data_IF_208118066802
#
_entry.id   IF_208118066802
#
_cell.length_a   1.000
_cell.length_b   1.000
_cell.length_c   1.000
_cell.angle_alpha   90.00
_cell.angle_beta   90.00
_cell.angle_gamma   90.00
#
_symmetry.space_group_name_H-M   'P 1'
#
loop_
_entity.id
_entity.type
_entity.pdbx_description
1 polymer ?
#
# COMPACT_ATOMS: atom_id res chain seq x y z
N UNK A 1 -7.94 -23.95 -29.16
CA UNK A 1 -8.15 -22.67 -28.68
C UNK A 1 -6.90 -22.53 -27.83
N UNK A 2 -5.80 -21.78 -27.81
CA UNK A 2 -4.64 -21.29 -26.98
C UNK A 2 -5.39 -21.39 -25.36
N UNK A 3 -4.45 -22.42 -24.79
CA UNK A 3 -4.25 -22.57 -23.17
C UNK A 3 -4.45 -21.10 -22.59
N UNK A 4 -5.16 -20.12 -22.10
CA UNK A 4 -5.15 -19.25 -21.39
C UNK A 4 -4.00 -18.90 -20.08
N UNK A 5 -3.18 -18.26 -20.37
CA UNK A 5 -1.87 -17.66 -19.76
C UNK A 5 -1.64 -17.92 -18.47
N UNK A 6 -3.06 -17.56 -17.97
CA UNK A 6 -3.44 -17.76 -16.10
C UNK A 6 -3.58 -19.38 -15.57
N UNK A 7 -3.71 -20.27 -17.09
CA UNK A 7 -3.58 -21.57 -16.25
C UNK A 7 -2.90 -21.87 -16.58
N UNK A 8 -1.49 -21.65 -16.53
CA UNK A 8 0.18 -22.16 -16.52
C UNK A 8 0.41 -21.80 -15.24
N UNK A 9 0.31 -22.92 -14.30
CA UNK A 9 0.93 -22.95 -12.57
C UNK A 9 2.60 -23.65 -12.94
N UNK A 10 3.10 -23.05 -12.17
CA UNK A 10 4.37 -23.45 -12.08
C UNK A 10 4.64 -24.30 -11.85
N UNK A 11 5.53 -25.51 -12.11
CA UNK A 11 5.45 -26.48 -11.79
C UNK A 11 5.80 -26.38 -10.37
N UNK A 12 6.95 -26.15 -9.75
CA UNK A 12 7.89 -25.91 -8.94
C UNK A 12 6.62 -24.86 -7.73
N UNK A 13 5.43 -24.29 -7.83
CA UNK A 13 4.44 -23.79 -6.83
C UNK A 13 3.99 -24.78 -5.82
N UNK A 14 3.86 -23.91 -4.85
CA UNK A 14 3.27 -25.25 -3.10
C UNK A 14 2.84 -23.61 -2.54
N UNK A 15 1.44 -24.77 -1.92
CA UNK A 15 0.82 -24.28 -1.40
C UNK A 15 0.68 -25.00 -0.33
N UNK A 16 0.90 -24.35 1.05
CA UNK A 16 1.54 -24.61 2.61
C UNK A 16 2.36 -25.77 2.27
N UNK A 17 3.37 -25.82 1.53
CA UNK A 17 4.14 -27.25 1.19
C UNK A 17 3.45 -28.16 0.47
N UNK A 18 2.08 -28.56 0.05
CA UNK A 18 1.97 -29.03 -0.93
C UNK A 18 1.77 -28.62 -2.66
N UNK A 19 1.77 -29.91 -3.57
CA UNK A 19 1.74 -29.25 -4.83
C UNK A 19 0.78 -29.57 -5.51
N UNK A 20 -0.01 -28.70 -6.61
CA UNK A 20 -0.87 -28.98 -7.19
C UNK A 20 -1.05 -28.78 -8.40
N UNK A 21 -1.60 -29.62 -9.42
CA UNK A 21 -2.27 -29.40 -10.82
C UNK A 21 -3.20 -28.08 -10.39
N UNK A 22 -4.00 -27.86 -11.82
CA UNK A 22 -4.97 -26.96 -11.82
C UNK A 22 -6.23 -27.78 -11.17
N UNK A 23 -6.68 -29.08 -11.40
CA UNK A 23 -7.70 -29.72 -11.41
C UNK A 23 -7.58 -30.08 -9.52
N UNK A 24 -6.52 -30.00 -8.83
CA UNK A 24 -6.29 -30.17 -7.61
C UNK A 24 -6.67 -29.11 -6.88
N UNK A 25 -6.21 -27.61 -7.57
CA UNK A 25 -6.54 -26.34 -7.20
C UNK A 25 -7.63 -26.08 -6.97
N UNK A 26 -8.54 -26.55 -7.84
CA UNK A 26 -10.07 -26.14 -7.70
C UNK A 26 -10.66 -27.08 -6.44
N UNK A 27 -10.07 -28.29 -7.06
CA UNK A 27 -10.18 -28.99 -5.29
C UNK A 27 -10.29 -28.82 -4.32
N UNK A 28 -9.31 -28.12 -3.90
CA UNK A 28 -8.63 -27.13 -2.91
C UNK A 28 -9.64 -25.72 -2.74
N UNK A 29 -9.76 -25.54 -3.74
CA UNK A 29 -11.07 -23.93 -3.65
C UNK A 29 -12.24 -24.55 -3.22
N UNK A 30 -12.55 -25.44 -4.02
CA UNK A 30 -13.88 -26.27 -3.20
C UNK A 30 -13.84 -26.36 -1.83
N UNK A 31 -12.72 -26.93 -1.51
CA UNK A 31 -12.45 -27.30 0.33
C UNK A 31 -12.91 -26.05 0.92
N UNK A 32 -11.70 -25.02 0.60
CA UNK A 32 -11.34 -24.12 1.95
C UNK A 32 -13.03 -23.08 1.79
N UNK A 33 -13.60 -23.16 0.57
CA UNK A 33 -14.87 -22.48 0.49
C UNK A 33 -15.89 -22.57 1.62
N UNK A 34 -15.80 -24.24 2.36
CA UNK A 34 -16.35 -25.17 3.22
C UNK A 34 -16.24 -24.23 4.68
N UNK A 35 -14.90 -23.76 4.62
CA UNK A 35 -14.04 -23.56 6.27
C UNK A 35 -14.73 -22.72 6.82
N UNK A 36 -14.50 -22.62 8.47
CA UNK A 36 -14.96 -22.02 9.08
C UNK A 36 -13.91 -20.78 8.96
N UNK A 37 -13.04 -20.68 8.67
CA UNK A 37 -12.03 -19.57 8.79
C UNK A 37 -12.13 -18.71 7.48
N UNK A 38 -12.37 -17.67 7.62
CA UNK A 38 -12.77 -16.45 6.97
C UNK A 38 -11.39 -16.14 5.51
N UNK A 39 -10.73 -16.11 6.08
CA UNK A 39 -9.42 -15.81 5.41
C UNK A 39 -9.23 -16.95 4.17
N UNK A 40 -9.53 -18.43 4.70
CA UNK A 40 -9.33 -19.11 3.96
C UNK A 40 -10.54 -19.25 3.03
N UNK A 41 -11.89 -19.25 3.36
CA UNK A 41 -12.99 -19.06 2.19
C UNK A 41 -12.67 -17.93 1.20
N UNK A 42 -12.25 -16.98 1.47
CA UNK A 42 -11.61 -15.75 0.64
C UNK A 42 -10.50 -16.39 -0.10
N UNK A 43 -9.44 -17.13 0.08
CA UNK A 43 -8.28 -18.10 -0.77
C UNK A 43 -9.39 -19.18 -1.68
N UNK A 44 -10.01 -19.84 -1.27
CA UNK A 44 -11.21 -20.91 -2.08
C UNK A 44 -11.65 -20.24 -3.12
N UNK A 45 -12.38 -18.90 -2.61
CA UNK A 45 -13.22 -18.38 -4.12
C UNK A 45 -12.45 -17.66 -4.98
N UNK A 46 -11.15 -17.04 -4.41
CA UNK A 46 -10.38 -16.26 -5.45
C UNK A 46 -9.60 -17.49 -6.35
N UNK A 47 -9.44 -18.79 -5.74
CA UNK A 47 -8.82 -19.57 -6.50
C UNK A 47 -9.67 -20.28 -7.50
N UNK A 48 -10.87 -20.34 -7.15
CA UNK A 48 -11.94 -20.72 -8.22
C UNK A 48 -12.27 -19.57 -9.20
N UNK A 49 -12.23 -18.48 -8.88
CA UNK A 49 -12.24 -17.47 -10.33
C UNK A 49 -11.59 -17.11 -11.07
N UNK A 50 -9.95 -17.66 -10.42
CA UNK A 50 -8.77 -17.48 -10.98
C UNK A 50 -8.52 -18.54 -12.28
N UNK A 51 -9.21 -19.72 -11.18
CA UNK A 51 -9.11 -20.81 -12.42
C UNK A 51 -10.22 -21.14 -13.42
N UNK A 52 -10.94 -19.89 -13.16
CA UNK A 52 -12.43 -20.19 -14.45
C UNK A 52 -11.44 -19.98 -15.44
N UNK A 53 -12.19 -20.09 -16.81
CA UNK A 53 -12.19 -19.61 -18.00
C UNK A 53 -12.60 -17.93 -18.16
N UNK A 54 -12.96 -16.98 -17.57
CA UNK A 54 -13.32 -15.59 -17.42
C UNK A 54 -11.56 -15.14 -17.27
N UNK A 55 -11.66 -14.66 -18.17
CA UNK A 55 -10.51 -13.59 -18.56
C UNK A 55 -10.15 -12.09 -17.88
N UNK A 56 -11.21 -12.06 -16.71
CA UNK A 56 -11.41 -10.99 -15.85
C UNK A 56 -11.49 -11.17 -14.46
N UNK A 57 -10.82 -10.67 -13.26
CA UNK A 57 -11.33 -10.69 -11.81
C UNK A 57 -11.83 -9.41 -11.56
N UNK A 58 -12.77 -9.62 -10.32
CA UNK A 58 -13.21 -8.40 -9.78
C UNK A 58 -12.76 -8.08 -8.71
N UNK A 59 -12.46 -6.67 -8.46
CA UNK A 59 -11.59 -6.26 -7.34
C UNK A 59 -12.54 -4.65 -6.81
N UNK A 60 -13.14 -4.76 -5.61
CA UNK A 60 -13.59 -3.74 -5.03
C UNK A 60 -12.13 -2.85 -4.21
N UNK A 61 -12.33 -1.66 -5.01
CA UNK A 61 -11.61 -0.17 -4.28
C UNK A 61 -12.33 0.31 -2.92
N UNK A 62 -11.22 0.68 -2.29
CA UNK A 62 -11.96 1.43 -1.09
C UNK A 62 -12.48 3.31 -1.25
N UNK A 63 -12.10 3.38 -2.15
CA UNK A 63 -12.59 4.36 -3.06
C UNK A 63 -11.95 5.98 -1.85
N UNK A 64 -11.58 6.90 -2.33
CA UNK A 64 -11.56 7.91 -1.01
C UNK A 64 -12.53 8.96 -0.75
N UNK A 65 -14.08 8.29 -1.72
CA UNK A 65 -15.35 9.02 -1.14
C UNK A 65 -16.33 7.90 -0.03
N UNK A 66 -15.47 6.88 -0.13
CA UNK A 66 -15.76 5.67 0.98
C UNK A 66 -17.18 5.23 0.04
N UNK A 67 -17.75 5.10 -0.70
CA UNK A 67 -18.03 4.17 -1.77
C UNK A 67 -17.56 3.38 -2.29
N UNK A 68 -17.60 1.56 -2.56
CA UNK A 68 -16.31 1.16 -3.03
C UNK A 68 -17.06 0.94 -4.49
N UNK A 69 -15.59 1.12 -5.09
CA UNK A 69 -16.03 0.97 -6.53
C UNK A 69 -15.79 -0.61 -7.08
N UNK A 70 -16.20 -0.95 -7.97
CA UNK A 70 -15.60 -2.60 -8.81
C UNK A 70 -14.81 -1.83 -9.81
N UNK A 71 -13.60 -2.72 -10.16
CA UNK A 71 -12.82 -2.46 -11.32
C UNK A 71 -12.40 -3.66 -11.59
N UNK A 72 -12.59 -4.04 -13.09
CA UNK A 72 -12.04 -5.20 -13.80
C UNK A 72 -10.86 -5.07 -13.81
N UNK A 73 -10.20 -6.41 -13.75
CA UNK A 73 -8.14 -6.54 -13.86
C UNK A 73 -8.61 -7.53 -15.18
N UNK A 74 -7.96 -7.38 -15.93
CA UNK A 74 -7.52 -8.77 -16.88
C UNK A 74 -6.48 -9.67 -16.37
N UNK A 75 -6.69 -10.74 -16.06
CA UNK A 75 -5.82 -12.09 -15.61
C UNK A 75 -4.45 -12.07 -16.40
N UNK A 76 -4.56 -11.79 -17.83
CA UNK A 76 -3.13 -11.43 -18.51
C UNK A 76 -2.53 -10.28 -17.84
N UNK A 77 -2.87 -9.21 -17.53
CA UNK A 77 -2.23 -8.21 -16.96
C UNK A 77 -1.54 -8.29 -15.49
N UNK A 78 -2.54 -9.12 -14.53
CA UNK A 78 -2.12 -10.01 -13.33
C UNK A 78 -0.92 -10.79 -13.18
N UNK A 79 -0.70 -11.76 -14.77
CA UNK A 79 0.00 -12.35 -14.94
C UNK A 79 1.18 -11.70 -15.13
N UNK A 80 1.24 -10.67 -16.12
CA UNK A 80 2.67 -9.58 -16.52
C UNK A 80 2.88 -8.64 -15.11
N UNK A 81 2.26 -7.98 -13.96
CA UNK A 81 2.18 -8.00 -12.79
C UNK A 81 3.26 -8.83 -12.07
N UNK A 82 3.11 -9.92 -11.95
CA UNK A 82 3.77 -11.32 -11.06
C UNK A 82 5.38 -10.85 -11.90
N UNK A 83 5.29 -11.14 -13.28
CA UNK A 83 6.57 -11.27 -13.43
C UNK A 83 7.45 -10.17 -13.55
N UNK A 84 7.27 -9.14 -13.44
CA UNK A 84 7.54 -7.66 -13.48
C UNK A 84 8.26 -7.69 -12.21
N UNK A 85 7.34 -8.06 -10.73
CA UNK A 85 7.91 -8.17 -9.53
C UNK A 85 8.93 -9.04 -9.51
N UNK A 86 8.81 -10.50 -10.51
CA UNK A 86 10.00 -11.66 -9.85
C UNK A 86 11.08 -10.94 -11.00
N UNK A 87 10.77 -10.36 -11.43
CA UNK A 87 12.13 -9.93 -12.61
C UNK A 87 12.58 -8.49 -11.52
N UNK A 88 12.36 -7.76 -11.28
CA UNK A 88 12.96 -6.43 -10.37
C UNK A 88 13.38 -7.47 -9.39
N UNK A 89 13.11 -8.08 -8.24
CA UNK A 89 13.28 -8.31 -6.96
C UNK A 89 14.17 -9.87 -6.86
N UNK A 90 14.03 -10.40 -8.32
CA UNK A 90 14.86 -11.94 -8.71
C UNK A 90 14.58 -12.64 -8.06
N UNK A 91 13.06 -12.65 -7.98
CA UNK A 91 12.35 -13.85 -7.24
C UNK A 91 12.55 -15.35 -8.17
N UNK A 92 12.90 -16.46 -7.55
CA UNK A 92 13.63 -17.94 -8.19
C UNK A 92 12.38 -18.78 -7.95
N UNK A 93 12.20 -19.95 -8.45
CA UNK A 93 11.13 -20.75 -8.09
C UNK A 93 11.85 -21.82 -6.85
N UNK A 94 10.90 -22.26 -6.01
CA UNK A 94 10.98 -22.63 -4.84
C UNK A 94 11.17 -21.95 -3.77
N UNK A 95 11.66 -20.45 -3.79
CA UNK A 95 12.16 -19.48 -2.63
C UNK A 95 10.56 -19.65 -2.01
N UNK A 96 11.00 -19.36 -0.67
CA UNK A 96 9.66 -19.12 0.14
C UNK A 96 9.00 -17.43 0.26
N UNK A 97 7.69 -17.76 -0.13
CA UNK A 97 6.75 -16.67 0.22
C UNK A 97 6.01 -16.59 1.67
N UNK A 98 5.56 -15.56 2.01
CA UNK A 98 4.37 -15.89 2.99
C UNK A 98 3.39 -14.66 2.66
N UNK A 99 2.12 -15.37 2.50
CA UNK A 99 0.32 -14.66 2.45
C UNK A 99 0.04 -14.22 3.79
N UNK A 100 0.08 -13.45 4.18
CA UNK A 100 -0.52 -12.63 5.66
C UNK A 100 -1.35 -11.34 5.17
N UNK A 101 -1.63 -10.99 4.26
CA UNK A 101 -2.42 -10.33 3.54
C UNK A 101 -4.10 -10.69 3.27
N UNK A 102 -5.00 -9.85 3.32
CA UNK A 102 -6.69 -10.19 3.03
C UNK A 102 -6.43 -10.18 1.84
N UNK A 103 -7.02 -11.47 1.05
CA UNK A 103 -7.40 -11.32 -0.26
C UNK A 103 -8.98 -10.65 -0.66
N UNK A 104 -8.81 -9.87 0.11
CA UNK A 104 -10.39 -9.11 -0.02
C UNK A 104 -9.69 -8.04 -0.95
N UNK A 105 -8.65 -7.49 -0.88
CA UNK A 105 -7.47 -6.43 -1.34
C UNK A 105 -6.44 -7.63 -2.70
N UNK A 106 -6.52 -6.53 -3.70
CA UNK A 106 -5.68 -6.90 -4.63
C UNK A 106 -4.19 -7.61 -4.55
N UNK A 107 -4.08 -6.92 -2.77
CA UNK A 107 -2.43 -7.38 -2.69
C UNK A 107 -2.36 -8.70 -2.28
N UNK A 108 -3.13 -9.17 -1.07
CA UNK A 108 -3.27 -10.42 -0.90
C UNK A 108 -3.75 -11.44 -2.03
N UNK A 109 -4.57 -11.14 -3.27
CA UNK A 109 -4.51 -11.86 -4.41
C UNK A 109 -3.09 -12.08 -5.46
N UNK A 110 -2.22 -10.84 -5.46
CA UNK A 110 -1.46 -10.93 -5.95
C UNK A 110 -0.36 -11.96 -5.48
N UNK A 111 -0.38 -11.95 -4.09
CA UNK A 111 0.74 -13.21 -3.56
C UNK A 111 0.66 -14.28 -4.14
N UNK A 112 -1.00 -14.59 -4.16
CA UNK A 112 -1.41 -16.02 -4.44
C UNK A 112 -0.89 -16.08 -6.00
N UNK A 113 -1.12 -14.76 -6.73
CA UNK A 113 -0.72 -15.42 -8.41
C UNK A 113 0.79 -15.50 -8.12
N UNK A 114 1.19 -14.17 -7.85
CA UNK A 114 3.15 -14.12 -7.62
C UNK A 114 3.31 -15.29 -7.80
N UNK A 115 3.44 -16.42 -6.65
CA UNK A 115 3.72 -17.60 -6.22
C UNK A 115 3.36 -18.72 -7.49
N UNK A 116 1.90 -18.70 -7.58
CA UNK A 116 1.80 -19.37 -9.25
C UNK A 116 2.49 -19.37 -9.83
N UNK A 117 2.33 -18.25 -10.67
CA UNK A 117 3.28 -17.66 -11.74
C UNK A 117 4.63 -17.92 -11.68
N UNK A 118 5.63 -17.67 -10.69
CA UNK A 118 7.14 -17.85 -10.23
C UNK A 118 7.21 -18.91 -9.60
N UNK A 119 6.44 -19.96 -9.81
CA UNK A 119 6.72 -21.18 -9.21
C UNK A 119 7.63 -20.93 -7.38
N UNK A 120 6.81 -19.73 -6.87
CA UNK A 120 6.90 -19.77 -5.64
C UNK A 120 6.79 -20.59 -4.14
N UNK A 121 6.83 -20.85 -3.07
CA UNK A 121 6.56 -21.77 -2.33
C UNK A 121 5.44 -20.77 -1.01
N UNK A 122 4.65 -20.90 -1.03
CA UNK A 122 3.63 -19.79 -0.24
C UNK A 122 3.24 -21.20 0.99
N UNK A 123 3.38 -20.28 1.90
CA UNK A 123 2.73 -20.15 3.02
C UNK A 123 1.74 -18.85 3.52
N UNK A 124 0.31 -19.30 3.78
CA UNK A 124 -0.66 -18.50 3.84
C UNK A 124 -1.06 -18.80 5.63
N UNK A 125 -0.87 -17.77 6.27
CA UNK A 125 -1.53 -17.67 7.05
C UNK A 125 -2.77 -16.81 7.54
N UNK A 126 -3.28 -16.50 8.70
CA UNK A 126 -4.22 -15.62 8.80
C UNK A 126 -3.77 -14.35 8.86
N UNK A 127 -4.87 -12.92 8.02
CA UNK A 127 -4.14 -11.98 8.06
C UNK A 127 -4.27 -11.56 9.57
N UNK A 128 -2.80 -11.03 10.41
CA UNK A 128 -3.37 -10.11 11.59
C UNK A 128 -1.80 -8.98 11.68
N UNK A 129 -2.30 -8.39 13.08
CA UNK A 129 -0.88 -7.32 13.10
C UNK A 129 -0.03 -8.12 13.11
N UNK A 130 0.08 -9.37 13.37
CA UNK A 130 1.61 -9.58 13.51
C UNK A 130 1.69 -11.10 12.82
N UNK A 131 1.96 -10.60 11.85
CA UNK A 131 1.74 -11.86 11.07
C UNK A 131 3.26 -13.11 11.17
N UNK A 132 4.09 -12.43 11.63
CA UNK A 132 5.38 -13.46 11.89
C UNK A 132 5.55 -14.10 13.02
N UNK A 133 5.08 -14.89 13.68
CA UNK A 133 4.64 -15.40 14.77
C UNK A 133 5.45 -16.81 15.06
N UNK A 134 5.11 -17.62 14.04
CA UNK A 134 5.76 -19.01 13.34
C UNK A 134 7.59 -18.60 13.41
N UNK A 135 8.84 -19.13 13.93
CA UNK A 135 9.72 -19.06 13.80
C UNK A 135 10.49 -19.41 12.57
N UNK A 136 9.65 -19.42 11.27
CA UNK A 136 9.47 -19.34 9.48
C UNK A 136 10.09 -18.44 9.09
N UNK A 137 11.52 -18.80 8.09
CA UNK A 137 11.99 -18.00 7.22
C UNK A 137 11.48 -17.80 5.95
N UNK A 138 11.30 -16.74 5.58
CA UNK A 138 11.18 -16.33 4.17
C UNK A 138 12.11 -15.70 2.85
N UNK A 139 12.12 -16.31 1.61
CA UNK A 139 12.41 -15.05 0.59
C UNK A 139 12.11 -13.37 0.40
N UNK A 140 10.76 -13.92 0.48
CA UNK A 140 10.14 -12.66 -0.10
C UNK A 140 8.54 -12.71 1.13
N UNK A 141 8.13 -11.49 1.28
CA UNK A 141 7.04 -11.06 1.77
C UNK A 141 6.03 -9.38 1.30
N UNK A 142 4.99 -9.62 1.47
CA UNK A 142 4.02 -8.46 1.45
C UNK A 142 3.64 -8.28 3.08
N UNK A 143 3.57 -6.94 3.12
CA UNK A 143 3.01 -6.11 4.37
C UNK A 143 2.68 -5.01 4.66
N UNK A 144 1.23 -4.53 5.39
CA UNK A 144 1.25 -3.07 5.31
C UNK A 144 2.37 -2.26 6.86
N UNK A 145 2.20 -1.03 6.77
CA UNK A 145 3.48 -0.60 7.83
C UNK A 145 3.08 -1.37 9.42
N UNK A 146 1.62 -1.02 9.29
CA UNK A 146 1.11 -1.29 10.90
C UNK A 146 2.16 -2.65 11.30
N UNK A 147 2.28 -3.72 10.13
CA UNK A 147 2.35 -5.46 10.28
C UNK A 147 4.10 -5.13 10.30
N UNK A 148 4.53 -4.21 10.09
CA UNK A 148 6.07 -4.34 9.92
C UNK A 148 6.06 -3.34 11.41
N UNK A 149 5.75 -2.55 11.55
CA UNK A 149 5.56 -2.03 12.89
C UNK A 149 5.49 -2.73 14.24
N UNK A 150 4.56 -3.85 13.94
CA UNK A 150 4.48 -5.20 15.37
C UNK A 150 5.24 -6.12 15.31
N UNK A 151 6.30 -6.24 14.22
CA UNK A 151 6.80 -7.28 13.90
C UNK A 151 8.68 -7.11 13.90
N UNK A 152 8.79 -6.06 14.13
CA UNK A 152 10.33 -5.20 14.08
C UNK A 152 11.77 -6.85 14.15
N UNK A 153 11.15 -7.28 15.61
CA UNK A 153 11.83 -7.47 16.53
C UNK A 153 12.30 -9.45 15.43
N UNK A 154 11.13 -9.39 14.61
CA UNK A 154 11.20 -11.01 13.58
C UNK A 154 11.63 -10.26 11.87
N UNK A 155 11.74 -9.36 12.05
CA UNK A 155 12.33 -8.83 10.50
C UNK A 155 13.05 -9.81 10.02
N UNK A 156 14.35 -10.14 10.87
CA UNK A 156 15.10 -11.09 10.04
C UNK A 156 14.84 -12.33 9.43
N UNK A 157 13.86 -12.83 9.58
CA UNK A 157 12.93 -13.88 9.35
C UNK A 157 12.59 -13.74 7.44
N UNK A 158 12.62 -12.21 7.38
CA UNK A 158 12.32 -11.84 5.70
C UNK A 158 13.68 -11.68 5.43
N UNK A 159 13.94 -11.83 4.05
CA UNK A 159 15.01 -11.85 3.00
C UNK A 159 14.39 -10.50 2.71
N UNK A 160 13.50 -10.48 1.55
CA UNK A 160 13.26 -8.98 0.84
C UNK A 160 11.77 -8.81 1.42
N UNK A 161 10.93 -7.53 1.50
CA UNK A 161 9.88 -7.58 2.22
C UNK A 161 9.47 -6.08 0.90
N UNK A 162 8.46 -6.37 0.59
CA UNK A 162 7.44 -5.24 0.07
C UNK A 162 6.75 -4.22 0.96
N UNK A 163 6.76 -3.24 1.28
CA UNK A 163 5.77 -2.37 2.38
C UNK A 163 4.75 -1.19 1.48
N UNK A 164 3.16 -1.66 1.49
CA UNK A 164 2.64 -1.28 0.53
C UNK A 164 1.31 -0.78 1.24
N UNK A 165 0.48 -0.16 0.47
CA UNK A 165 -1.09 0.19 0.91
C UNK A 165 -1.19 1.18 1.96
N UNK A 166 -0.19 2.29 2.29
CA UNK A 166 -0.09 3.18 2.80
C UNK A 166 1.51 3.78 3.34
N UNK A 167 1.86 5.05 3.19
CA UNK A 167 3.21 5.31 3.26
C UNK A 167 3.65 4.64 4.34
N UNK A 168 4.95 4.64 4.17
CA UNK A 168 6.06 4.57 5.27
C UNK A 168 6.47 5.16 6.10
N UNK A 169 5.81 5.69 7.12
CA UNK A 169 5.93 7.02 8.04
C UNK A 169 7.57 6.98 8.52
N UNK A 170 8.13 8.26 9.09
CA UNK A 170 9.51 8.44 9.19
C UNK A 170 10.41 7.69 10.23
N UNK A 171 9.06 7.31 11.34
CA UNK A 171 9.58 6.49 12.38
C UNK A 171 9.65 5.10 12.01
N UNK A 172 9.11 4.75 11.12
CA UNK A 172 9.24 3.46 10.17
C UNK A 172 10.28 3.08 9.43
N UNK A 173 10.63 4.25 8.87
CA UNK A 173 11.59 4.36 7.87
C UNK A 173 13.32 4.68 8.75
N UNK A 174 13.37 5.10 10.17
CA UNK A 174 14.49 5.19 10.14
C UNK A 174 15.20 3.45 11.39
N UNK A 175 13.53 2.76 11.98
CA UNK A 175 14.01 1.63 12.36
C UNK A 175 14.91 0.67 10.96
N UNK A 176 13.80 0.52 9.75
CA UNK A 176 14.51 -0.37 8.68
C UNK A 176 15.78 -0.07 8.07
N UNK A 177 16.32 1.16 8.48
CA UNK A 177 17.59 1.63 7.87
C UNK A 177 18.44 0.93 8.56
N UNK A 178 18.49 0.17 9.72
CA UNK A 178 19.58 -0.38 10.29
C UNK A 178 18.83 -2.15 10.54
N UNK A 179 18.19 -2.60 9.78
CA UNK A 179 17.27 -3.68 9.88
C UNK A 179 18.19 -4.73 8.42
N UNK A 180 18.45 -5.81 8.86
CA UNK A 180 18.86 -6.94 7.93
C UNK A 180 17.81 -7.34 7.17
N UNK A 181 16.32 -6.99 6.72
CA UNK A 181 15.45 -7.31 5.72
C UNK A 181 15.98 -6.16 4.66
N UNK A 182 16.07 -6.68 3.64
CA UNK A 182 15.98 -5.91 2.21
C UNK A 182 14.56 -5.42 2.11
N UNK A 183 14.39 -4.21 2.80
CA UNK A 183 12.54 -3.28 3.12
C UNK A 183 12.47 -2.25 1.66
N UNK A 184 11.46 -2.19 0.94
CA UNK A 184 10.92 -1.84 -0.12
C UNK A 184 9.48 -0.97 0.15
N UNK A 185 9.88 0.22 -0.08
CA UNK A 185 8.26 1.20 -0.17
C UNK A 185 7.86 0.96 -1.62
N UNK A 186 6.34 0.62 -1.81
CA UNK A 186 6.41 0.10 -2.90
C UNK A 186 4.84 1.44 -3.22
N UNK A 187 4.83 1.99 -4.42
CA UNK A 187 4.25 2.91 -5.10
C UNK A 187 3.13 2.23 -5.89
N UNK A 188 1.66 2.05 -6.14
CA UNK A 188 1.25 1.52 -6.80
C UNK A 188 -0.46 1.72 -6.42
N UNK A 189 -1.28 1.35 -7.29
CA UNK A 189 -3.18 1.50 -6.83
C UNK A 189 -3.46 0.02 -7.78
N UNK A 190 -5.02 0.32 -7.53
CA UNK A 190 -5.97 -1.38 -7.82
C UNK A 190 -5.77 -0.94 -9.65
N UNK A 191 -5.62 -0.12 -9.98
CA UNK A 191 -5.89 0.55 -11.76
C UNK A 191 -4.36 0.41 -12.08
N UNK A 192 -3.51 -0.25 -10.98
CA UNK A 192 -2.51 -0.68 -11.60
C UNK A 192 -1.89 -2.08 -11.14
N UNK A 193 -2.80 -2.87 -10.91
CA UNK A 193 -3.20 -3.78 -10.15
C UNK A 193 -2.48 -4.08 -9.06
N UNK A 194 -0.65 -3.63 -8.96
CA UNK A 194 -0.55 -3.13 -7.65
C UNK A 194 0.42 -2.51 -8.10
N UNK A 195 2.25 -2.68 -7.54
CA UNK A 195 3.14 -1.19 -7.66
C UNK A 195 3.74 -1.49 -9.06
N UNK A 196 3.91 -0.42 -9.54
CA UNK A 196 4.37 0.07 -10.51
C UNK A 196 6.15 0.48 -10.55
N UNK A 197 6.57 1.20 -9.20
CA UNK A 197 7.33 1.41 -8.72
C UNK A 197 7.54 1.39 -7.01
N UNK A 198 8.96 1.22 -6.93
CA UNK A 198 9.85 0.93 -5.59
C UNK A 198 10.63 1.68 -5.42
N UNK A 199 10.57 2.01 -4.17
CA UNK A 199 11.75 3.07 -3.68
C UNK A 199 12.41 2.42 -1.95
N UNK A 200 14.13 2.03 -2.11
CA UNK A 200 14.60 1.14 -1.35
C UNK A 200 14.52 1.94 0.33
N UNK A 201 14.25 1.12 1.50
CA UNK A 201 13.71 2.19 2.43
C UNK A 201 15.55 1.55 3.22
N UNK A 202 16.41 0.88 3.07
CA UNK A 202 17.14 0.62 3.96
C UNK A 202 18.33 0.53 3.13
N UNK A 203 19.75 0.47 3.58
CA UNK A 203 20.81 0.61 3.27
C UNK A 203 21.49 1.27 2.03
N UNK A 204 21.20 2.57 2.30
CA UNK A 204 21.11 3.28 1.22
C UNK A 204 19.83 3.68 0.59
N UNK A 205 18.80 4.68 1.77
CA UNK A 205 17.57 4.69 1.33
C UNK A 205 17.43 5.90 0.34
N UNK A 206 16.64 5.93 -0.83
CA UNK A 206 16.01 6.53 -2.12
C UNK A 206 15.03 7.71 -1.27
N UNK A 207 15.42 9.01 -2.07
CA UNK A 207 13.89 9.46 -2.02
C UNK A 207 13.34 9.63 -2.83
N UNK A 208 13.45 8.86 -4.27
CA UNK A 208 12.77 8.59 -5.39
C UNK A 208 12.36 6.99 -5.33
N UNK A 209 10.85 6.67 -5.93
CA UNK A 209 10.73 5.71 -6.35
C UNK A 209 11.11 5.12 -7.76
N UNK A 210 11.80 4.15 -8.37
CA UNK A 210 12.03 3.45 -8.89
C UNK A 210 11.23 2.86 -10.37
N UNK A 211 10.75 3.04 -11.35
CA UNK A 211 9.35 2.74 -11.53
C UNK A 211 10.30 0.81 -12.67
N UNK A 212 9.29 0.00 -12.50
CA UNK A 212 9.63 -1.51 -12.75
C UNK A 212 9.53 -1.17 -14.24
N UNK A 213 10.17 -1.99 -15.13
CA UNK A 213 10.63 -2.49 -16.45
C UNK A 213 9.36 -2.12 -17.52
N UNK A 214 9.63 -1.52 -17.96
CA UNK A 214 8.26 -1.13 -19.17
C UNK A 214 7.33 -0.28 -18.60
N UNK A 215 7.34 0.61 -17.87
CA UNK A 215 6.43 1.65 -17.49
C UNK A 215 7.14 2.81 -17.19
N UNK A 216 6.59 3.63 -18.13
CA UNK A 216 7.03 5.37 -18.19
C UNK A 216 5.86 5.56 -17.84
N UNK A 217 6.76 7.27 -17.07
CA UNK A 217 6.08 8.21 -16.68
C UNK A 217 6.23 9.66 -17.10
N UNK A 218 5.32 10.74 -16.19
CA UNK A 218 5.36 12.01 -17.00
C UNK A 218 4.24 12.37 -16.20
N UNK A 219 4.00 13.78 -16.05
CA UNK A 219 3.21 14.64 -15.14
C UNK A 219 2.17 15.20 -16.24
N UNK A 220 0.61 15.60 -16.01
CA UNK A 220 0.12 16.44 -16.16
C UNK A 220 0.16 17.94 -15.93
N UNK A 221 -0.50 18.83 -16.70
CA UNK A 221 -0.90 20.05 -16.57
C UNK A 221 -0.86 20.69 -14.59
N UNK A 222 -1.23 19.95 -14.26
CA UNK A 222 -1.38 20.04 -12.25
C UNK A 222 -0.15 19.49 -11.78
N UNK A 223 0.98 18.60 -12.25
CA UNK A 223 1.90 18.54 -11.88
C UNK A 223 1.59 16.63 -11.27
N UNK A 224 0.12 16.18 -11.33
CA UNK A 224 0.16 14.94 -10.79
C UNK A 224 0.67 13.88 -12.22
N UNK A 225 1.41 12.96 -11.67
CA UNK A 225 1.56 11.87 -12.21
C UNK A 225 0.89 10.93 -12.92
N UNK A 226 1.13 10.48 -14.76
CA UNK A 226 0.78 10.13 -15.54
C UNK A 226 1.66 8.91 -15.36
N UNK A 227 0.94 7.84 -16.00
CA UNK A 227 1.37 6.53 -15.52
C UNK A 227 0.88 5.77 -17.02
N UNK A 228 2.18 5.48 -17.88
CA UNK A 228 1.86 4.71 -19.07
C UNK A 228 2.64 3.11 -18.67
N UNK A 229 1.98 1.86 -18.42
CA UNK A 229 2.13 0.65 -18.61
C UNK A 229 1.24 -0.18 -19.50
N UNK A 230 1.75 -0.67 -20.51
CA UNK A 230 0.61 -0.88 -21.13
C UNK A 230 1.06 -2.84 -21.26
N UNK A 231 1.31 -3.32 -20.85
CA UNK A 231 1.31 -4.69 -20.33
C UNK A 231 0.51 -5.06 -19.08
N UNK A 232 0.09 -4.08 -18.56
CA UNK A 232 -0.82 -4.52 -16.91
C UNK A 232 -2.49 -3.33 -16.99
N UNK A 233 -1.78 -2.32 -17.99
CA UNK A 233 -3.70 -1.17 -18.36
C UNK A 233 -3.23 -1.08 -19.58
N UNK A 234 -4.53 -1.33 -20.42
CA UNK A 234 -5.05 -0.29 -21.42
C UNK A 234 -5.08 0.80 -21.76
N UNK A 235 -4.50 1.27 -20.72
CA UNK A 235 -4.83 3.12 -20.73
C UNK A 235 -3.68 3.79 -19.92
N UNK A 236 -3.57 5.03 -20.27
CA UNK A 236 -2.43 5.61 -19.33
C UNK A 236 -3.30 5.69 -17.85
N UNK A 237 -2.57 5.81 -17.08
CA UNK A 237 -3.38 5.99 -15.71
C UNK A 237 -2.90 7.53 -15.31
N UNK A 238 -4.01 8.39 -15.15
CA UNK A 238 -4.09 9.58 -14.48
C UNK A 238 -4.36 10.05 -13.27
N UNK A 239 -3.14 9.98 -12.32
CA UNK A 239 -3.63 9.85 -10.96
C UNK A 239 -3.46 11.11 -10.29
N UNK A 240 -4.43 11.15 -9.05
CA UNK A 240 -4.20 13.05 -8.28
C UNK A 240 -2.92 13.23 -7.70
N UNK A 241 -1.87 12.28 -7.73
CA UNK A 241 -0.42 12.27 -6.99
C UNK A 241 0.15 13.49 -7.84
N UNK A 242 0.26 14.15 -6.79
CA UNK A 242 1.33 15.60 -6.82
C UNK A 242 3.13 14.48 -7.71
N UNK A 243 3.68 14.83 -8.12
CA UNK A 243 5.07 13.90 -8.18
C UNK A 243 6.04 15.04 -8.57
N UNK A 244 7.93 15.11 -8.37
CA UNK A 244 8.36 15.52 -9.08
C UNK A 244 8.99 14.59 -9.60
N UNK A 245 9.68 14.58 -11.05
CA UNK A 245 9.97 13.36 -11.80
C UNK A 245 11.44 13.96 -11.96
N UNK A 246 12.48 13.00 -11.41
CA UNK A 246 13.54 12.62 -12.05
C UNK A 246 14.09 11.79 -13.02
N UNK A 247 14.72 12.03 -14.17
CA UNK A 247 15.08 11.35 -15.23
C UNK A 247 13.61 10.92 -15.94
N UNK A 248 13.87 9.71 -16.51
CA UNK A 248 13.05 8.80 -17.05
C UNK A 248 12.38 8.00 -16.12
N UNK A 249 12.57 7.24 -15.34
CA UNK A 249 12.07 6.31 -14.41
C UNK A 249 11.93 6.15 -12.94
N UNK A 250 12.70 7.50 -12.37
CA UNK A 250 12.14 8.34 -11.17
C UNK A 250 10.96 8.99 -10.67
N UNK A 251 10.97 9.35 -9.54
CA UNK A 251 9.47 10.37 -9.29
C UNK A 251 9.72 10.40 -7.78
N UNK A 252 9.72 11.11 -6.97
CA UNK A 252 9.66 11.82 -5.96
C UNK A 252 7.92 12.02 -5.14
N UNK A 253 7.09 11.43 -4.67
CA UNK A 253 5.93 11.77 -4.39
C UNK A 253 5.95 12.77 -3.24
N UNK A 254 4.83 13.64 -3.70
CA UNK A 254 4.75 14.88 -3.11
C UNK A 254 3.45 15.18 -1.92
N UNK A 255 2.53 14.82 -2.44
CA UNK A 255 1.22 14.19 -1.47
C UNK A 255 0.15 13.93 -2.66
N UNK A 256 -0.99 13.94 -2.14
CA UNK A 256 -2.09 14.35 -3.19
C UNK A 256 -2.67 15.34 -3.16
N UNK A 257 -2.79 15.69 -4.42
CA UNK A 257 -3.54 16.81 -5.12
C UNK A 257 -5.01 17.44 -4.79
N UNK A 258 -5.78 16.63 -4.55
CA UNK A 258 -7.40 16.66 -4.03
C UNK A 258 -7.13 16.77 -2.41
N UNK A 259 -6.26 17.17 -1.92
CA UNK A 259 -5.39 17.27 -0.16
C UNK A 259 -4.71 18.53 0.18
N UNK A 260 -4.15 19.46 -1.16
CA UNK A 260 -3.66 20.90 -0.78
C UNK A 260 -4.81 21.66 -0.52
N UNK A 261 -3.88 22.24 0.64
CA UNK A 261 -4.95 23.50 1.22
C UNK A 261 -4.17 25.14 0.83
N UNK A 262 -5.38 25.31 0.21
CA UNK A 262 -4.78 26.82 0.33
C UNK A 262 -4.81 28.00 0.50
N UNK A 263 -3.86 28.28 1.83
CA UNK A 263 -3.96 28.97 3.18
C UNK A 263 -3.36 30.82 3.16
N UNK A 264 -3.94 31.27 2.63
CA UNK A 264 -3.60 32.93 2.02
C UNK A 264 -2.75 32.78 1.23
N UNK A 265 -3.58 32.22 -0.24
CA UNK A 265 -2.23 31.98 -1.05
C UNK A 265 -1.16 31.09 -1.36
N UNK A 266 -1.31 29.99 -0.11
CA UNK A 266 0.17 29.34 0.11
C UNK A 266 -0.51 27.93 0.20
N UNK A 267 0.49 27.33 -1.06
CA UNK A 267 -0.22 26.01 -0.98
C UNK A 267 0.98 25.23 0.11
N UNK A 268 0.05 24.66 1.06
CA UNK A 268 0.28 23.61 1.96
C UNK A 268 -0.12 22.04 1.63
N UNK A 269 1.15 21.01 2.03
CA UNK A 269 0.61 20.12 1.84
C UNK A 269 0.17 18.93 2.73
N UNK A 270 -0.65 18.37 3.45
CA UNK A 270 -0.81 18.07 4.77
C UNK A 270 0.18 16.83 5.42
N UNK A 271 0.75 15.90 3.98
CA UNK A 271 1.02 14.79 4.61
C UNK A 271 2.89 14.89 4.26
N UNK A 272 3.70 15.97 3.70
CA UNK A 272 4.60 16.73 4.05
C UNK A 272 4.72 17.53 5.18
N UNK A 273 4.01 17.73 6.08
CA UNK A 273 3.62 18.24 7.41
C UNK A 273 4.25 17.50 8.26
N UNK A 274 2.58 16.67 8.44
CA UNK A 274 2.65 15.45 8.81
C UNK A 274 3.91 14.54 9.23
N UNK A 275 4.87 14.65 8.24
CA UNK A 275 6.02 13.89 8.04
C UNK A 275 6.88 14.69 9.58
N UNK A 276 6.65 15.99 8.94
CA UNK A 276 7.41 16.96 10.05
C UNK A 276 6.99 16.98 11.90
N UNK A 277 5.58 16.42 11.88
CA UNK A 277 5.00 16.60 12.90
C UNK A 277 4.99 14.96 13.79
N UNK A 278 5.70 13.95 12.66
CA UNK A 278 5.35 12.94 13.18
C UNK A 278 6.42 12.28 14.41
N UNK A 279 7.33 12.71 14.85
CA UNK A 279 8.11 12.67 15.71
C UNK A 279 8.13 13.29 17.26
N UNK A 280 7.11 14.22 16.66
CA UNK A 280 6.43 15.08 18.05
C UNK A 280 5.17 14.70 18.80
N UNK A 281 4.57 14.30 17.40
CA UNK A 281 2.80 13.58 18.06
C UNK A 281 3.08 12.28 17.84
N UNK A 282 2.57 11.31 19.30
CA UNK A 282 2.56 9.93 19.52
C UNK A 282 1.49 9.13 19.30
N UNK A 283 0.25 10.19 19.23
CA UNK A 283 -1.19 9.58 18.83
C UNK A 283 -1.35 9.64 17.21
N UNK A 284 -2.38 8.87 16.43
CA UNK A 284 -2.70 8.83 15.61
C UNK A 284 -3.09 10.46 14.87
N UNK A 285 -2.58 11.45 14.27
CA UNK A 285 -3.12 12.79 13.66
C UNK A 285 -3.03 12.30 11.79
N UNK A 286 -3.87 13.57 11.58
CA UNK A 286 -4.09 14.12 10.48
C UNK A 286 -4.07 15.82 10.36
N UNK A 287 -3.50 16.60 9.23
CA UNK A 287 -3.56 17.97 8.76
C UNK A 287 -5.33 17.76 8.04
N UNK A 288 -5.78 18.98 7.83
CA UNK A 288 -6.97 19.35 6.94
C UNK A 288 -6.90 21.17 6.98
N UNK A 289 -7.55 21.42 5.96
CA UNK A 289 -7.39 22.44 5.25
C UNK A 289 -9.30 22.79 5.70
N UNK A 290 -9.60 23.90 6.76
CA UNK A 290 -11.10 24.06 6.72
C UNK A 290 -11.30 25.84 6.18
N UNK A 291 -12.62 25.78 6.11
CA UNK A 291 -13.03 27.17 5.44
C UNK A 291 -12.38 28.27 6.24
N UNK A 292 -11.85 29.26 6.36
CA UNK A 292 -11.81 30.14 7.06
C UNK A 292 -11.83 31.73 5.73
N UNK A 293 -12.32 32.74 6.21
CA UNK A 293 -13.04 34.14 6.03
C UNK A 293 -11.70 35.02 5.60
N UNK A 294 -10.45 35.05 5.98
CA UNK A 294 -9.08 35.77 5.81
C UNK A 294 -8.34 34.78 4.61
N UNK A 295 -8.41 33.65 5.01
CA UNK A 295 -6.96 32.75 4.75
C UNK A 295 -8.08 31.67 3.49
N UNK A 296 -9.12 32.30 3.10
CA UNK A 296 -10.55 30.31 2.42
C UNK A 296 -9.82 29.52 3.20
N UNK A 297 -8.91 28.94 3.29
CA UNK A 297 -8.55 27.84 4.39
C UNK A 297 -7.67 27.59 5.13
N UNK A 298 -7.83 27.64 6.49
CA UNK A 298 -7.25 27.65 7.58
C UNK A 298 -6.32 26.21 7.66
N UNK A 299 -5.21 25.73 8.33
CA UNK A 299 -4.42 24.55 8.11
C UNK A 299 -5.55 24.09 9.94
N UNK A 300 -5.54 22.92 9.61
CA UNK A 300 -5.43 22.70 11.12
C UNK A 300 -4.98 21.12 11.47
N UNK A 301 -4.70 20.49 12.91
CA UNK A 301 -4.33 19.63 13.12
C UNK A 301 -5.67 18.80 14.03
N UNK A 302 -5.87 17.93 13.65
CA UNK A 302 -6.59 16.52 14.19
C UNK A 302 -5.64 15.37 14.69
N UNK A 303 -6.11 15.40 16.28
CA UNK A 303 -5.43 14.30 16.80
C UNK A 303 -6.36 12.94 17.57
N UNK A 304 -6.22 11.72 17.22
CA UNK A 304 -7.16 10.47 18.15
C UNK A 304 -6.37 10.78 19.43
N UNK A 305 -7.26 11.00 20.58
CA UNK A 305 -7.43 10.66 21.80
C UNK A 305 -7.68 11.37 22.78
N UNK A 306 -7.64 11.62 23.95
CA UNK A 306 -7.81 12.62 25.02
C UNK A 306 -7.48 13.98 24.87
N UNK A 307 -7.79 14.83 24.94
CA UNK A 307 -7.36 15.99 24.59
C UNK A 307 -6.12 16.36 26.07
N UNK A 308 -5.18 17.00 25.21
CA UNK A 308 -4.20 17.78 26.35
C UNK A 308 -3.82 19.45 25.93
N UNK A 309 -2.94 19.58 26.36
CA UNK A 309 -3.19 21.39 26.33
C UNK A 309 -2.28 21.97 25.13
N UNK A 310 -3.68 21.89 24.27
CA UNK A 310 -3.31 22.97 22.28
C UNK A 310 -2.54 24.16 22.44
N UNK A 311 -2.53 24.37 23.62
CA UNK A 311 -0.90 25.72 23.83
C UNK A 311 0.25 25.16 23.36
N UNK A 312 0.35 24.45 24.19
CA UNK A 312 2.05 23.61 24.61
C UNK A 312 2.33 23.09 23.06
N UNK A 313 1.33 21.81 23.26
CA UNK A 313 1.13 21.51 21.00
C UNK A 313 2.05 22.48 20.26
N UNK A 314 1.06 23.49 20.14
CA UNK A 314 1.06 24.20 18.95
C UNK A 314 2.47 24.67 19.35
N UNK A 315 3.47 25.71 20.65
CA UNK A 315 4.04 25.80 21.04
C UNK A 315 5.08 24.94 20.61
N UNK A 316 5.19 23.60 20.72
CA UNK A 316 5.98 22.42 20.53
C UNK A 316 5.83 22.38 18.66
N UNK A 317 5.40 22.44 18.22
CA UNK A 317 5.20 22.54 16.79
C UNK A 317 6.12 23.69 15.95
N UNK A 318 5.69 25.19 17.03
CA UNK A 318 6.36 26.47 16.71
C UNK A 318 7.77 26.17 16.61
N UNK A 319 7.99 25.44 17.42
CA UNK A 319 9.40 25.18 17.56
C UNK A 319 10.65 24.39 16.85
N UNK A 320 9.42 23.14 16.16
CA UNK A 320 10.58 22.38 15.12
C UNK A 320 11.30 23.21 13.96
N UNK A 321 12.48 22.77 14.02
CA UNK A 321 13.32 23.78 12.86
C UNK A 321 13.10 23.52 11.74
N UNK A 322 12.29 22.21 11.18
CA UNK A 322 11.93 22.04 9.91
C UNK A 322 10.39 23.16 9.56
N UNK A 323 9.47 23.31 10.38
CA UNK A 323 8.36 23.94 10.32
C UNK A 323 8.37 25.07 10.22
N UNK A 324 7.54 25.51 9.13
CA UNK A 324 7.42 26.77 8.42
C UNK A 324 6.40 28.26 9.08
N UNK A 325 6.25 29.18 9.55
CA UNK A 325 5.44 29.86 9.96
C UNK A 325 4.24 29.65 9.32
N UNK A 326 3.93 29.39 8.24
CA UNK A 326 2.80 29.14 7.78
C UNK A 326 2.14 27.44 7.69
N UNK A 327 2.79 26.61 8.15
CA UNK A 327 2.96 25.07 8.29
C UNK A 327 2.50 24.56 9.69
N UNK A 328 2.15 25.65 10.50
CA UNK A 328 1.87 26.01 11.92
C UNK A 328 0.29 26.11 11.68
N UNK A 329 -0.05 25.08 12.60
CA UNK A 329 -1.69 24.65 12.48
C UNK A 329 -2.67 25.80 13.19
N UNK A 330 -3.41 26.41 12.72
CA UNK A 330 -4.31 27.24 13.35
C UNK A 330 -5.33 27.35 14.42
N UNK A 331 -5.21 25.47 14.33
CA UNK A 331 -6.11 25.33 15.73
C UNK A 331 -6.08 23.42 16.10
N UNK A 332 -5.98 23.12 16.82
CA UNK A 332 -5.98 21.56 17.18
C UNK A 332 -7.53 21.25 17.58
N UNK A 333 -7.66 20.05 17.04
CA UNK A 333 -8.95 19.14 17.19
C UNK A 333 -8.96 17.63 17.95
N UNK A 334 -9.66 17.15 19.01
CA UNK A 334 -8.82 16.49 19.65
C UNK A 334 -10.15 15.41 19.08
N UNK A 335 -10.23 14.27 19.07
CA UNK A 335 -10.88 13.04 18.56
C UNK A 335 -10.82 11.84 19.21
N UNK A 336 -11.99 11.43 20.10
CA UNK A 336 -11.54 10.26 20.84
C UNK A 336 -11.44 8.62 20.12
N UNK A 337 -11.61 8.60 18.70
CA UNK A 337 -11.39 7.30 17.78
C UNK A 337 -11.79 8.08 16.59
N UNK A 338 -10.57 8.04 15.50
CA UNK A 338 -10.72 8.22 14.05
C UNK A 338 -11.96 7.58 13.22
N UNK A 339 -12.77 8.31 12.45
CA UNK A 339 -13.74 7.00 12.00
C UNK A 339 -12.47 6.32 10.45
N UNK A 340 -12.85 5.29 10.28
CA UNK A 340 -11.98 4.42 9.59
C UNK A 340 -12.67 3.95 8.23
N UNK A 341 -12.36 3.16 6.68
CA UNK A 341 -12.46 2.63 6.04
C UNK A 341 -12.72 1.27 6.45
N UNK A 342 -13.39 0.64 5.45
CA UNK A 342 -13.71 -0.95 5.59
C UNK A 342 -12.53 -1.72 5.52
N UNK A 343 -11.10 -1.15 4.58
CA UNK A 343 -9.66 -1.10 4.73
C UNK A 343 -8.49 -0.28 6.43
N UNK A 344 -9.81 0.07 6.99
CA UNK A 344 -9.19 -0.09 8.21
C UNK A 344 -7.74 1.56 8.11
N UNK A 345 -8.21 2.13 7.21
CA UNK A 345 -7.66 3.56 6.75
C UNK A 345 -8.46 4.58 7.30
N UNK A 346 -7.57 5.83 7.87
CA UNK A 346 -8.64 7.19 8.45
C UNK A 346 -9.02 7.55 7.53
N UNK A 347 -10.47 7.51 7.51
CA UNK A 347 -11.58 8.74 6.67
C UNK A 347 -11.24 9.85 7.54
N UNK A 348 -10.49 10.77 6.63
CA UNK A 348 -10.18 11.76 7.07
C UNK A 348 -11.69 12.93 6.34
N UNK A 349 -12.43 12.56 5.59
CA UNK A 349 -13.65 13.33 5.48
C UNK A 349 -14.79 13.11 6.62
N UNK A 350 -15.05 11.87 6.55
CA UNK A 350 -16.36 11.63 7.81
C UNK A 350 -15.95 11.88 9.25
N UNK A 351 -14.35 12.09 9.60
CA UNK A 351 -13.79 12.42 10.94
C UNK A 351 -13.95 13.83 10.88
N UNK A 352 -13.67 15.11 10.20
CA UNK A 352 -13.83 16.21 10.03
C UNK A 352 -15.40 16.83 10.16
N UNK A 353 -16.30 15.89 9.72
CA UNK A 353 -17.90 16.26 9.76
C UNK A 353 -18.32 15.89 10.98
N UNK A 354 -17.50 15.37 12.02
CA UNK A 354 -17.81 15.15 13.71
C UNK A 354 -16.73 15.81 14.22
N UNK A 355 -16.46 17.06 13.82
CA UNK A 355 -16.02 18.17 14.88
C UNK A 355 -16.20 19.66 13.93
N UNK A 356 -16.61 19.75 12.67
CA UNK A 356 -17.15 21.20 11.91
C UNK A 356 -18.87 20.68 11.86
#
# INVERSE_FOLDING_TARGET
MNHPIWHNIHPDFRFNGASYTNDELIALGKELVNTDEAYQVHIGQFLLDWLSDKSIVEVSTSGSTGTPKIIELRKEHMVNSALATGAYFQLEPRQKALLCLPLTGIAGKMMLIRAMVLGLHLDAVEPSSKPLQENKTYDFAAMVPLQVQNSIDQLSQIRKLIIGGAPVDTKLRYILRDSSVEAFETYGMTETITHIAVKKTNHKPSEYFETLSGVTIQTDDRGCLVIDAPKISDAEVVTNDLVEINGENQFKWLGRYDSIINSGGIKLFPEKIEEKLAPLIRERFFLAGLPDETLGQKLVLVVEGEPYNEQDLLQSIKSLPSISKYEVPKQVYFVKTFTETATQKINRTKTLERIT
#
